data_IF_878414548943
#
_entry.id   IF_878414548943
#
_cell.length_a   1.000
_cell.length_b   1.000
_cell.length_c   1.000
_cell.angle_alpha   90.00
_cell.angle_beta   90.00
_cell.angle_gamma   90.00
#
_symmetry.space_group_name_H-M   'P 1'
#
loop_
_entity.id
_entity.type
_entity.pdbx_description
1 polymer ?
#
# COMPACT_ATOMS: atom_id res chain seq x y z
N UNK A 1 4.66 1.43 -29.57
CA UNK A 1 5.15 1.32 -27.87
C UNK A 1 4.92 2.27 -27.09
N UNK A 2 4.23 2.30 -26.74
CA UNK A 2 3.37 2.95 -25.60
C UNK A 2 2.65 2.64 -24.77
N UNK A 3 1.11 1.55 -25.40
CA UNK A 3 0.24 1.56 -24.24
C UNK A 3 0.86 0.55 -23.34
N UNK A 4 1.88 -0.32 -23.29
CA UNK A 4 2.74 -1.28 -22.82
C UNK A 4 2.87 -0.65 -21.30
N UNK A 5 3.22 0.50 -21.40
CA UNK A 5 3.92 1.54 -20.27
C UNK A 5 2.98 2.19 -19.44
N UNK A 6 1.98 2.47 -19.55
CA UNK A 6 0.70 2.52 -18.43
C UNK A 6 -0.08 1.46 -18.09
N UNK A 7 -0.50 0.63 -18.88
CA UNK A 7 -0.44 -0.62 -18.17
C UNK A 7 0.08 -1.20 -16.98
N UNK A 8 1.62 -1.29 -16.99
CA UNK A 8 2.50 -1.67 -16.71
C UNK A 8 2.57 -0.95 -15.00
N UNK A 9 2.84 0.55 -15.26
CA UNK A 9 2.67 1.59 -13.95
C UNK A 9 1.39 1.58 -13.35
N UNK A 10 0.04 1.18 -13.92
CA UNK A 10 -1.18 0.87 -13.07
C UNK A 10 -1.13 -0.86 -12.40
N UNK A 11 -0.78 -1.88 -13.44
CA UNK A 11 -0.30 -2.82 -12.39
C UNK A 11 0.33 -2.90 -10.76
N UNK A 12 1.94 -1.93 -11.15
CA UNK A 12 2.68 -1.90 -10.19
C UNK A 12 1.89 -1.04 -9.09
N UNK A 13 1.31 0.05 -9.29
CA UNK A 13 1.21 0.41 -8.59
C UNK A 13 -0.20 -0.04 -7.24
N UNK A 14 -1.18 -1.04 -8.28
CA UNK A 14 -2.19 -1.62 -7.62
C UNK A 14 -1.52 -2.61 -6.70
N UNK A 15 -0.23 -3.48 -7.40
CA UNK A 15 0.41 -4.56 -6.61
C UNK A 15 0.84 -3.91 -4.79
N UNK A 16 1.94 -2.37 -4.94
CA UNK A 16 2.42 -2.46 -3.86
C UNK A 16 1.06 -1.46 -2.98
N UNK A 17 -0.14 -1.01 -3.36
CA UNK A 17 -1.48 -0.27 -2.84
C UNK A 17 -2.04 -2.11 -2.13
N UNK A 18 -2.21 -2.96 -2.66
CA UNK A 18 -2.50 -4.29 -2.14
C UNK A 18 -1.80 -5.02 -1.12
N UNK A 19 -0.35 -4.62 -1.66
CA UNK A 19 0.51 -5.32 0.02
C UNK A 19 1.12 -4.47 0.82
N UNK A 20 1.22 -2.98 0.53
CA UNK A 20 0.68 -2.19 2.24
C UNK A 20 -0.34 -1.76 2.68
N UNK A 21 -1.15 -2.37 2.11
CA UNK A 21 -2.96 -2.56 2.68
C UNK A 21 -2.87 -3.72 3.36
N UNK A 22 -2.37 -4.34 2.92
CA UNK A 22 -2.39 -5.95 4.11
C UNK A 22 -1.90 -5.80 4.94
N UNK A 23 -0.39 -5.47 4.79
CA UNK A 23 0.29 -5.32 5.92
C UNK A 23 0.50 -4.06 6.89
N UNK A 24 -0.13 -2.83 6.51
CA UNK A 24 -1.64 -2.23 7.40
C UNK A 24 -2.02 -2.43 8.08
N UNK A 25 -3.26 -3.43 7.34
CA UNK A 25 -4.00 -4.62 8.20
C UNK A 25 -3.94 -4.81 9.57
N UNK A 26 -2.41 -5.81 9.22
CA UNK A 26 -2.18 -6.78 9.87
C UNK A 26 -1.14 -6.05 11.14
N UNK A 27 -0.78 -4.80 11.04
CA UNK A 27 0.16 -4.30 11.96
C UNK A 27 -1.11 -3.65 12.88
N UNK A 28 -2.10 -3.14 12.28
CA UNK A 28 -3.42 -2.37 13.52
C UNK A 28 -4.49 -3.63 14.06
N UNK A 29 -3.93 -4.88 13.55
CA UNK A 29 -4.54 -5.93 14.30
C UNK A 29 -3.77 -6.38 15.36
N UNK A 30 -2.44 -6.46 15.14
CA UNK A 30 -1.64 -6.67 16.21
C UNK A 30 -1.43 -5.54 17.56
N UNK A 31 -1.84 -4.14 16.93
CA UNK A 31 -1.39 -3.27 18.11
C UNK A 31 -2.91 -2.67 18.71
N UNK A 32 -3.84 -3.27 17.85
CA UNK A 32 -4.83 -3.12 18.98
C UNK A 32 -6.04 -4.28 19.31
N UNK A 33 -6.89 -4.93 18.02
CA UNK A 33 -7.52 -5.76 18.81
C UNK A 33 -6.84 -7.19 19.51
N UNK A 34 -5.37 -7.75 19.15
CA UNK A 34 -4.14 -8.34 19.67
C UNK A 34 -3.67 -8.01 20.50
N UNK A 35 -3.45 -6.90 21.09
CA UNK A 35 -2.55 -6.29 22.00
C UNK A 35 -2.30 -7.31 23.01
N UNK A 36 -3.07 -7.99 23.91
CA UNK A 36 -2.77 -8.53 24.85
C UNK A 36 -2.28 -9.89 24.52
N UNK A 37 -1.68 -10.61 23.16
CA UNK A 37 -0.98 -11.46 22.56
C UNK A 37 0.14 -10.87 22.35
N UNK A 38 0.66 -9.90 22.33
CA UNK A 38 1.92 -8.98 21.97
C UNK A 38 2.49 -7.71 22.74
N UNK A 39 3.96 -8.36 23.14
CA UNK A 39 4.53 -7.42 23.86
C UNK A 39 4.38 -5.97 23.60
N UNK A 40 4.91 -5.30 24.33
CA UNK A 40 5.03 -3.86 24.25
C UNK A 40 5.97 -3.34 23.23
N UNK A 41 7.15 -3.80 22.88
CA UNK A 41 7.73 -3.52 21.87
C UNK A 41 7.24 -4.15 20.54
N UNK A 42 6.71 -4.94 20.34
CA UNK A 42 6.14 -5.58 19.17
C UNK A 42 5.10 -4.28 18.55
N UNK A 43 4.31 -3.79 19.73
CA UNK A 43 2.95 -3.06 19.35
C UNK A 43 3.40 -1.97 18.63
N UNK A 44 5.04 -1.30 19.43
CA UNK A 44 5.44 -0.45 19.29
C UNK A 44 6.29 0.10 17.62
N UNK A 45 6.59 -1.53 17.95
CA UNK A 45 7.14 -1.62 15.87
C UNK A 45 6.00 -1.84 15.17
N UNK A 46 4.58 -2.03 15.16
CA UNK A 46 3.64 -1.92 15.27
C UNK A 46 3.09 -0.49 14.65
N UNK A 47 2.73 0.34 15.82
CA UNK A 47 2.74 1.47 14.99
C UNK A 47 3.57 2.35 14.07
N UNK A 48 5.08 2.08 14.33
CA UNK A 48 5.70 2.68 12.64
C UNK A 48 5.37 2.01 11.84
N UNK A 49 5.29 0.75 11.77
CA UNK A 49 4.66 -0.27 10.75
C UNK A 49 3.77 0.37 10.01
N UNK A 50 2.52 0.68 10.46
CA UNK A 50 1.49 1.27 10.35
C UNK A 50 1.43 2.46 9.52
N UNK A 51 2.57 3.76 9.73
CA UNK A 51 3.18 4.64 9.35
C UNK A 51 3.08 4.39 8.21
N UNK A 52 4.41 3.87 7.71
CA UNK A 52 5.04 3.86 6.62
C UNK A 52 4.20 2.68 6.00
N UNK A 53 3.73 1.81 6.35
CA UNK A 53 2.76 1.02 5.42
C UNK A 53 1.45 2.26 4.34
N UNK A 54 1.05 3.17 5.38
CA UNK A 54 -0.12 4.30 4.81
C UNK A 54 0.79 5.03 3.39
N UNK A 55 1.54 5.19 4.31
CA UNK A 55 2.61 6.06 3.18
C UNK A 55 2.45 5.52 1.90
N UNK A 56 3.38 4.39 2.04
CA UNK A 56 3.78 3.39 0.78
C UNK A 56 2.26 3.16 0.01
N UNK A 57 1.31 2.86 0.71
CA UNK A 57 -0.03 3.17 0.21
C UNK A 57 -0.97 4.27 -0.49
N UNK A 58 -1.11 5.06 0.40
CA UNK A 58 -1.09 6.40 -0.70
C UNK A 58 0.28 7.17 -1.73
N UNK A 59 1.35 6.59 -2.03
CA UNK A 59 2.21 6.46 -3.22
C UNK A 59 1.87 5.44 -4.23
N UNK A 60 1.05 4.06 -3.70
CA UNK A 60 1.08 3.37 -4.77
C UNK A 60 -0.16 3.54 -5.43
N UNK A 61 -1.26 4.37 -4.94
CA UNK A 61 -2.44 4.94 -5.51
C UNK A 61 -2.32 5.94 -6.43
N UNK A 62 -1.12 6.74 -5.74
CA UNK A 62 -0.72 8.02 -6.48
C UNK A 62 -0.17 7.25 -7.92
N UNK A 63 0.54 6.14 -8.36
CA UNK A 63 1.29 5.46 -9.47
C UNK A 63 0.09 4.78 -9.75
N UNK A 64 -0.84 3.93 -9.54
CA UNK A 64 -1.92 3.34 -10.02
C UNK A 64 -2.77 4.01 -10.83
N UNK A 65 -3.12 5.64 -10.03
CA UNK A 65 -4.03 6.48 -10.49
C UNK A 65 -3.32 7.25 -11.98
N UNK A 66 -2.35 7.66 -11.63
CA UNK A 66 -1.41 8.30 -13.13
C UNK A 66 -1.28 6.92 -14.10
N UNK A 67 -1.42 5.34 -14.03
CA UNK A 67 -1.25 5.11 -15.08
C UNK A 67 -2.24 4.57 -15.46
N UNK A 68 -3.37 4.83 -14.94
CA UNK A 68 -5.16 4.57 -15.00
C UNK A 68 -5.20 5.64 -15.68
N UNK A 69 -4.84 7.19 -15.53
CA UNK A 69 -5.33 8.07 -16.35
C UNK A 69 -4.26 8.29 -17.48
N UNK A 70 -3.49 8.01 -17.82
CA UNK A 70 -2.30 7.70 -18.86
C UNK A 70 -2.92 6.69 -19.45
N UNK A 71 -3.49 5.71 -19.38
CA UNK A 71 -4.17 4.44 -20.33
C UNK A 71 -5.42 5.32 -20.76
N UNK A 72 -6.09 6.68 -20.75
CA UNK A 72 -7.21 7.12 -20.40
C UNK A 72 -7.16 8.26 -21.87
N UNK A 73 -6.03 8.65 -21.62
CA UNK A 73 -5.40 9.87 -22.61
C UNK A 73 -5.09 9.54 -23.98
N UNK A 74 -4.87 8.08 -23.82
CA UNK A 74 -3.93 7.37 -25.28
C UNK A 74 -5.19 6.96 -26.20
N UNK A 75 -6.62 7.48 -25.96
CA UNK A 75 -7.59 7.14 -27.05
C UNK A 75 -7.67 8.55 -27.98
#
# INVERSE_FOLDING_TARGET
MKMKNFAAISSVGGKVMAVSGLILVLSILVSYPFASMFSLVIQLIGHIVTIVSAAAFKIGYIVFAIGRHGHCLEF
#
